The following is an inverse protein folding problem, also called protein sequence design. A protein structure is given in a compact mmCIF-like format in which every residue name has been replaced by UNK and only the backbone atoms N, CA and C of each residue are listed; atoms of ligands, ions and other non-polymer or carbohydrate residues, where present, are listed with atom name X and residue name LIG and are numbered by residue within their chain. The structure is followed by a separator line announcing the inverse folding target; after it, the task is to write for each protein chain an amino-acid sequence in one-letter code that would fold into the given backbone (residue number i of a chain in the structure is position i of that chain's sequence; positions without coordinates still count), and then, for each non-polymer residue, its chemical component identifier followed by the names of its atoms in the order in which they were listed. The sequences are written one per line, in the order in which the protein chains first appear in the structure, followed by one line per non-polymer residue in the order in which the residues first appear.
data_IF_675515801790
#
_entry.id   IF_675515801790
#
_cell.length_a   1.000
_cell.length_b   1.000
_cell.length_c   1.000
_cell.angle_alpha   90.00
_cell.angle_beta   90.00
_cell.angle_gamma   90.00
#
_symmetry.space_group_name_H-M   'P 1'
#
loop_
_entity.id
_entity.type
_entity.pdbx_description
1 polymer ?
#
# COMPACT_ATOMS: atom_id res chain seq x y z
N UNK A 1 -3.80 -2.85 16.60
CA UNK A 1 -3.09 -2.96 15.50
C UNK A 1 -3.11 -3.35 14.21
N UNK A 2 -2.76 -2.41 12.73
CA UNK A 2 -3.81 -2.75 11.58
C UNK A 2 -2.29 -3.59 10.92
N UNK A 3 -2.26 -4.66 10.52
CA UNK A 3 -1.39 -5.18 9.68
C UNK A 3 -0.86 -4.77 8.65
N UNK A 4 0.42 -5.18 7.95
CA UNK A 4 0.82 -4.44 6.74
C UNK A 4 0.23 -3.12 6.22
N UNK A 5 0.68 -2.09 7.29
CA UNK A 5 -0.18 -0.50 7.11
C UNK A 5 0.63 0.20 6.22
N UNK A 6 0.54 0.92 5.14
CA UNK A 6 0.99 1.84 4.75
C UNK A 6 0.72 3.14 4.46
N UNK A 7 1.76 4.13 4.94
CA UNK A 7 1.44 5.19 5.49
C UNK A 7 2.61 6.37 4.33
N UNK A 8 1.82 7.43 3.49
CA UNK A 8 2.71 7.90 3.34
C UNK A 8 2.71 7.39 1.89
N UNK A 9 1.90 6.77 1.29
CA UNK A 9 1.31 5.54 0.20
C UNK A 9 1.16 6.73 -1.27
N UNK A 10 1.45 6.17 -2.19
CA UNK A 10 1.33 6.91 -3.55
C UNK A 10 1.17 5.71 -4.64
N UNK A 11 0.14 5.75 -5.19
CA UNK A 11 0.34 4.88 -6.59
C UNK A 11 1.08 5.03 -7.61
N UNK A 12 1.62 3.89 -8.42
CA UNK A 12 2.71 3.91 -9.41
C UNK A 12 2.37 3.82 -10.29
N UNK A 13 1.88 3.89 -11.94
CA UNK A 13 1.38 3.28 -13.01
C UNK A 13 2.51 3.57 -13.77
N UNK A 14 2.76 2.15 -14.32
CA UNK A 14 3.53 2.01 -15.12
C UNK A 14 3.56 1.73 -16.86
N UNK A 15 4.68 2.49 -18.19
CA UNK A 15 4.09 1.99 -18.92
C UNK A 15 3.13 0.58 -19.42
N UNK A 16 3.64 -0.29 -18.87
CA UNK A 16 3.00 -1.66 -19.08
C UNK A 16 1.60 -1.85 -18.79
N UNK A 17 1.12 -0.83 -17.94
CA UNK A 17 -0.17 -0.96 -17.35
C UNK A 17 0.01 -2.12 -15.79
N UNK A 18 0.85 -1.96 -15.42
CA UNK A 18 1.16 -2.39 -13.78
C UNK A 18 1.13 -1.21 -13.08
N UNK A 19 0.58 -1.82 -11.47
CA UNK A 19 0.11 -0.60 -10.78
C UNK A 19 0.57 -1.40 -9.70
N UNK A 20 1.65 -0.60 -8.88
CA UNK A 20 2.57 -1.02 -7.58
C UNK A 20 1.80 0.25 -6.53
N UNK A 21 2.03 0.07 -5.32
CA UNK A 21 2.40 0.85 -4.43
C UNK A 21 3.63 1.28 -4.15
N UNK A 22 3.84 2.67 -3.58
CA UNK A 22 4.62 3.26 -2.34
C UNK A 22 4.70 3.17 -1.28
N UNK A 23 4.93 3.30 -0.02
CA UNK A 23 4.89 3.59 0.96
C UNK A 23 5.91 3.17 1.83
N UNK A 24 5.33 3.45 3.21
CA UNK A 24 6.12 3.22 4.29
C UNK A 24 5.45 1.71 4.97
N UNK A 25 5.94 1.06 5.34
CA UNK A 25 5.18 -0.32 5.37
C UNK A 25 5.70 -0.28 7.36
N UNK A 26 4.33 -0.51 7.64
CA UNK A 26 4.36 -0.58 9.28
C UNK A 26 3.65 -2.49 9.46
N UNK A 27 4.02 -2.99 10.58
CA UNK A 27 3.49 -3.54 11.18
C UNK A 27 3.94 -5.04 9.99
N UNK A 28 4.57 -5.34 9.22
CA UNK A 28 4.75 -6.34 8.27
C UNK A 28 4.77 -8.06 9.02
N UNK A 29 3.47 -8.27 8.19
CA UNK A 29 3.06 -9.87 9.37
C UNK A 29 4.37 -10.53 8.46
N UNK A 30 4.84 -10.44 7.64
CA UNK A 30 6.12 -11.64 6.98
C UNK A 30 7.17 -11.07 7.72
N UNK A 31 7.25 -9.91 8.48
CA UNK A 31 8.62 -9.73 8.91
C UNK A 31 9.86 -9.61 8.46
N UNK A 32 9.65 -9.06 6.94
CA UNK A 32 10.80 -8.94 5.83
C UNK A 32 11.13 -7.21 6.46
N UNK A 33 10.49 -6.50 6.68
CA UNK A 33 10.88 -4.97 7.03
C UNK A 33 10.08 -4.34 8.22
N UNK A 34 11.51 -3.91 8.80
CA UNK A 34 11.03 -2.77 10.36
C UNK A 34 10.37 -1.61 9.61
N UNK A 35 9.30 -1.13 10.63
CA UNK A 35 8.49 -0.45 10.64
C UNK A 35 9.04 1.02 10.00
N UNK A 36 8.36 1.59 8.95
CA UNK A 36 9.03 3.05 8.57
C UNK A 36 9.39 2.24 7.28
N UNK A 37 10.25 1.21 7.10
CA UNK A 37 10.73 1.51 5.19
C UNK A 37 10.14 1.12 4.44
N UNK A 38 10.60 2.30 3.19
CA UNK A 38 9.88 2.40 1.73
C UNK A 38 10.31 1.34 1.37
N UNK A 39 9.12 0.51 0.83
CA UNK A 39 8.91 -0.74 0.31
C UNK A 39 8.14 -0.12 -1.30
N UNK A 40 7.81 -1.00 -2.05
CA UNK A 40 7.08 -0.81 -3.48
C UNK A 40 6.62 -1.77 -3.85
N UNK A 41 5.37 -2.46 -3.60
CA UNK A 41 4.43 -3.70 -3.47
C UNK A 41 4.95 -4.45 -4.88
N UNK A 42 4.58 -5.42 -5.16
CA UNK A 42 3.99 -6.56 -6.27
C UNK A 42 2.85 -5.84 -7.17
N UNK A 43 2.51 -6.20 -8.09
CA UNK A 43 1.01 -5.99 -8.95
C UNK A 43 0.31 -5.56 -8.42
N UNK A 44 -0.68 -4.43 -8.22
CA UNK A 44 -2.03 -4.82 -7.60
C UNK A 44 -2.76 -5.71 -7.95
N UNK A 45 -3.65 -6.19 -7.70
CA UNK A 45 -4.72 -7.04 -8.51
C UNK A 45 -6.25 -6.35 -7.98
N UNK A 46 -6.40 -5.57 -6.77
CA UNK A 46 -7.61 -5.09 -6.84
C UNK A 46 -7.17 -4.22 -5.22
N UNK A 47 -8.15 -2.96 -5.43
CA UNK A 47 -7.64 -1.81 -4.72
C UNK A 47 -9.28 -1.55 -4.00
N UNK A 48 -9.51 -1.02 -2.96
CA UNK A 48 -10.49 -0.02 -2.30
C UNK A 48 -10.50 0.55 -1.62
N UNK A 49 -10.36 2.01 -2.38
CA UNK A 49 -10.34 2.95 -1.52
C UNK A 49 -11.18 2.99 -0.55
N UNK A 50 -12.22 3.37 -0.78
CA UNK A 50 -13.27 2.88 0.33
C UNK A 50 -12.86 2.49 2.22
N UNK A 51 -12.71 1.20 1.72
CA UNK A 51 -12.28 0.11 2.45
C UNK A 51 -10.25 0.33 2.85
N UNK A 52 -10.12 0.97 2.30
CA UNK A 52 -8.46 1.33 2.44
C UNK A 52 -7.78 -0.26 2.08
N UNK A 53 -7.83 -0.58 1.09
CA UNK A 53 -7.20 -2.64 1.11
C UNK A 53 -6.83 -2.65 -0.47
N UNK A 54 -5.51 -2.84 -0.18
CA UNK A 54 -4.85 -3.19 -1.62
C UNK A 54 -4.77 -4.79 -1.25
N UNK A 55 -4.86 -5.40 -2.66
CA UNK A 55 -4.42 -6.59 -3.11
C UNK A 55 -3.62 -6.73 -3.70
N UNK A 56 -2.36 -7.23 -3.27
CA UNK A 56 -1.44 -8.26 -4.51
C UNK A 56 -1.18 -9.18 -5.19
N UNK A 57 0.22 -9.47 -5.51
CA UNK A 57 0.58 -10.95 -5.85
C UNK A 57 1.32 -11.57 -4.92
N UNK A 58 1.33 -10.87 -3.53
CA UNK A 58 2.06 -11.44 -2.72
C UNK A 58 1.21 -11.46 -1.58
N UNK A 59 0.33 -10.36 -1.14
CA UNK A 59 -0.16 -9.88 0.17
C UNK A 59 -1.34 -8.65 0.40
N UNK A 60 -1.95 -8.78 1.32
CA UNK A 60 -2.90 -7.94 1.48
C UNK A 60 -2.61 -6.43 2.34
N UNK A 61 -2.29 -5.64 2.04
CA UNK A 61 -1.81 -4.31 2.31
C UNK A 61 -3.55 -3.34 2.77
N UNK A 62 -2.80 -2.64 3.81
CA UNK A 62 -3.49 -1.90 4.13
C UNK A 62 -3.30 -0.03 4.24
N UNK A 63 -4.30 1.05 4.06
CA UNK A 63 -4.00 2.00 3.20
C UNK A 63 -4.02 3.15 3.94
N UNK A 64 -3.21 3.99 4.67
CA UNK A 64 -3.56 4.65 6.06
C UNK A 64 -4.31 5.56 5.30
N UNK A 65 -5.47 6.17 6.44
CA UNK A 65 -6.61 6.64 5.27
C UNK A 65 -5.56 8.33 5.08
N UNK A 66 -6.07 9.37 4.17
CA UNK A 66 -5.86 10.31 3.93
C UNK A 66 -6.85 11.40 4.17
N UNK A 67 -6.54 12.15 4.56
CA UNK A 67 -7.35 13.50 4.24
C UNK A 67 -7.26 14.25 3.16
N UNK A 68 -8.54 14.55 2.50
CA UNK A 68 -8.95 15.05 0.97
C UNK A 68 -9.16 16.31 1.02
N UNK A 69 -8.82 16.89 0.59
CA UNK A 69 -9.12 18.33 0.37
C UNK A 69 -10.47 18.69 -0.47
N UNK A 70 -10.98 19.39 0.22
CA UNK A 70 -12.25 19.63 -1.24
C UNK A 70 -12.36 21.57 -1.42
N UNK A 71 -12.55 22.06 -3.14
CA UNK A 71 -12.62 22.91 -2.89
C UNK A 71 -14.02 23.67 -2.13
#
# INVERSE_FOLDING_TARGET
MIPNLLKNWTIERYWNGSVVVRGEIYNDTKNRFPDGTNIRTSSVQYIDFVAGVVRTLNSIYHLEEREVYRK
#
